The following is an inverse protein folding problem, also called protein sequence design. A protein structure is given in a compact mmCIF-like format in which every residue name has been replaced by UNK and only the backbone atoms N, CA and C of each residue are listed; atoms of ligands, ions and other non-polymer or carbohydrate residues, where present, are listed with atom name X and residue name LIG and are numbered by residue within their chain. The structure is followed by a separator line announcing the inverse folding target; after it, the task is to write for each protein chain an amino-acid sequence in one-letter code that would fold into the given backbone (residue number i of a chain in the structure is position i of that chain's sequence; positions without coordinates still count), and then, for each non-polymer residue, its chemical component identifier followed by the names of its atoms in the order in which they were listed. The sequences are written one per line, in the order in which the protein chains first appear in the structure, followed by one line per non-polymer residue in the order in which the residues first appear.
data_IF_135238202626
#
_entry.id   IF_135238202626
#
_cell.length_a   1.000
_cell.length_b   1.000
_cell.length_c   1.000
_cell.angle_alpha   90.00
_cell.angle_beta   90.00
_cell.angle_gamma   90.00
#
_symmetry.space_group_name_H-M   'P 1'
#
loop_
_entity.id
_entity.type
_entity.pdbx_description
1 polymer ?
#
# COMPACT_ATOMS: atom_id res chain seq x y z
N UNK A 1 -5.15 10.11 -23.30
CA UNK A 1 -6.15 10.28 -22.39
C UNK A 1 -6.30 11.59 -21.63
N UNK A 2 -5.14 12.17 -22.06
CA UNK A 2 -5.50 13.35 -21.43
C UNK A 2 -6.08 13.68 -19.88
N UNK A 3 -5.73 12.48 -18.97
CA UNK A 3 -6.08 12.67 -17.82
C UNK A 3 -4.91 13.57 -16.62
N UNK A 4 -5.42 13.28 -15.41
CA UNK A 4 -4.27 14.13 -14.39
C UNK A 4 -3.30 12.83 -13.95
N UNK A 5 -1.92 13.33 -14.12
CA UNK A 5 -1.34 12.68 -13.56
C UNK A 5 -1.65 11.96 -11.84
N UNK A 6 -0.32 11.05 -11.30
CA UNK A 6 -0.31 10.46 -9.87
C UNK A 6 -0.70 11.25 -9.12
N UNK A 7 0.16 12.73 -9.29
CA UNK A 7 0.04 13.68 -8.12
C UNK A 7 -0.82 14.40 -8.17
N UNK A 8 -1.79 14.22 -9.02
CA UNK A 8 -2.77 15.32 -9.13
C UNK A 8 -3.62 15.27 -7.88
N UNK A 9 -4.34 16.45 -7.23
CA UNK A 9 -5.46 16.72 -6.57
C UNK A 9 -6.55 15.54 -6.03
N UNK A 10 -6.78 15.42 -7.81
CA UNK A 10 -7.86 13.91 -8.15
C UNK A 10 -6.79 13.57 -8.87
N UNK A 11 -6.25 12.17 -8.51
CA UNK A 11 -5.38 11.15 -8.80
C UNK A 11 -6.19 9.84 -9.31
N UNK A 12 -7.50 9.38 -8.58
CA UNK A 12 -8.31 8.47 -9.24
C UNK A 12 -8.95 8.81 -10.00
N UNK A 13 -8.57 7.65 -10.87
CA UNK A 13 -9.91 7.45 -12.40
C UNK A 13 -11.67 7.35 -12.49
N UNK A 14 -11.21 6.72 -11.13
CA UNK A 14 -12.53 5.81 -10.81
C UNK A 14 -13.79 6.91 -9.98
N UNK A 15 -13.38 7.92 -9.08
CA UNK A 15 -14.15 8.37 -8.48
C UNK A 15 -13.05 9.81 -8.39
N UNK A 16 -14.03 11.11 -7.58
CA UNK A 16 -13.86 12.40 -7.46
C UNK A 16 -12.50 12.50 -6.18
N UNK A 17 -12.38 11.47 -5.73
CA UNK A 17 -11.21 11.67 -4.55
C UNK A 17 -10.67 12.63 -4.16
N UNK A 18 -10.43 13.40 -3.33
CA UNK A 18 -9.25 14.34 -3.36
C UNK A 18 -8.14 14.12 -2.71
N UNK A 19 -6.81 14.11 -2.70
CA UNK A 19 -5.62 13.62 -2.29
C UNK A 19 -5.34 13.61 -1.35
N UNK A 20 -6.06 14.69 -0.51
CA UNK A 20 -5.73 15.10 0.95
C UNK A 20 -6.78 14.32 1.75
N UNK A 21 -8.09 13.38 1.35
CA UNK A 21 -9.08 12.77 1.86
C UNK A 21 -9.00 11.60 1.80
N UNK A 22 -7.88 11.09 0.83
CA UNK A 22 -7.49 9.63 0.76
C UNK A 22 -7.61 8.43 1.88
N UNK A 23 -7.48 8.91 3.13
CA UNK A 23 -7.02 8.47 4.12
C UNK A 23 -8.57 8.28 4.92
N UNK A 24 -9.61 8.87 4.61
CA UNK A 24 -10.59 8.66 5.21
C UNK A 24 -11.75 7.96 4.50
N UNK A 25 -11.71 6.09 4.88
CA UNK A 25 -12.38 5.50 4.94
C UNK A 25 -13.87 5.61 4.64
N UNK A 26 -14.47 6.86 5.41
CA UNK A 26 -15.80 6.67 5.84
C UNK A 26 -16.40 7.47 4.77
N UNK A 27 -16.09 8.36 3.76
CA UNK A 27 -16.58 8.70 2.46
C UNK A 27 -16.61 7.87 1.32
N UNK A 28 -17.64 7.21 1.44
CA UNK A 28 -18.04 6.83 0.47
C UNK A 28 -18.00 7.85 -1.01
N UNK A 29 -17.10 7.13 -2.06
CA UNK A 29 -16.73 8.14 -3.10
C UNK A 29 -17.39 7.16 -4.29
N UNK A 30 -18.48 8.18 -4.77
CA UNK A 30 -19.76 7.49 -5.74
C UNK A 30 -18.56 7.29 -6.93
N UNK A 31 -18.40 5.90 -7.92
CA UNK A 31 -17.39 5.62 -8.41
C UNK A 31 -18.84 5.87 -10.11
N UNK A 32 -18.31 7.21 -10.37
CA UNK A 32 -18.55 8.04 -11.12
C UNK A 32 -17.05 8.88 -11.77
N UNK A 33 -17.28 8.49 -13.14
CA UNK A 33 -16.20 9.10 -13.96
C UNK A 33 -15.11 10.65 -13.30
N UNK A 34 -14.02 10.57 -12.92
CA UNK A 34 -13.99 11.69 -12.58
C UNK A 34 -13.90 13.11 -13.27
N UNK A 35 -14.46 14.00 -12.66
CA UNK A 35 -15.48 15.18 -13.49
C UNK A 35 -14.26 16.22 -13.29
N UNK A 36 -13.43 16.25 -12.05
CA UNK A 36 -12.47 17.33 -11.56
C UNK A 36 -11.17 17.06 -12.15
N UNK A 37 -11.10 16.08 -12.95
CA UNK A 37 -10.09 16.16 -13.60
C UNK A 37 -9.94 17.31 -14.91
N UNK A 38 -8.52 17.67 -14.98
CA UNK A 38 -8.05 18.83 -15.81
C UNK A 38 -7.68 17.90 -17.21
N UNK A 39 -9.01 17.98 -18.12
CA UNK A 39 -8.77 17.14 -19.20
C UNK A 39 -7.74 18.39 -20.42
N UNK A 40 -6.53 17.88 -20.51
CA UNK A 40 -5.79 18.27 -22.27
C UNK A 40 -6.72 17.72 -23.19
N UNK A 41 -6.59 18.40 -24.52
CA UNK A 41 -7.25 18.04 -25.30
C UNK A 41 -6.97 16.57 -25.83
N UNK A 42 -7.57 15.37 -26.09
CA UNK A 42 -7.55 13.89 -26.26
C UNK A 42 -7.19 14.10 -27.77
N UNK A 43 -5.46 13.53 -27.77
CA UNK A 43 -5.02 13.14 -29.20
C UNK A 43 -5.08 11.84 -30.02
N UNK A 44 -6.15 11.13 -29.06
CA UNK A 44 -6.67 9.50 -29.66
C UNK A 44 -7.97 9.52 -28.53
N UNK A 45 -8.98 8.83 -29.68
CA UNK A 45 -9.86 8.59 -29.15
C UNK A 45 -9.83 7.73 -27.67
N UNK A 46 -10.71 8.48 -26.37
CA UNK A 46 -10.33 7.58 -24.87
C UNK A 46 -11.28 6.69 -25.09
N UNK A 47 -10.64 5.20 -24.73
CA UNK A 47 -11.31 4.17 -23.83
C UNK A 47 -12.06 4.24 -23.16
N UNK A 48 -13.44 3.77 -23.55
CA UNK A 48 -14.11 3.59 -22.31
C UNK A 48 -14.09 3.55 -20.83
N UNK A 49 -14.60 4.19 -19.51
CA UNK A 49 -13.99 3.82 -18.54
C UNK A 49 -14.44 2.29 -17.87
N UNK A 50 -15.81 1.79 -18.34
CA UNK A 50 -16.19 0.57 -18.09
C UNK A 50 -14.90 -0.28 -18.49
N UNK A 51 -13.87 -0.45 -19.06
CA UNK A 51 -13.07 -1.10 -19.63
C UNK A 51 -11.41 -0.98 -18.70
N UNK A 52 -12.01 0.21 -17.87
CA UNK A 52 -10.48 0.51 -17.51
C UNK A 52 -10.22 -1.00 -16.66
N UNK A 53 -9.36 -1.58 -16.24
CA UNK A 53 -9.00 -2.66 -15.50
C UNK A 53 -7.87 -2.28 -14.74
N UNK A 54 -8.05 -2.22 -13.29
CA UNK A 54 -6.77 -1.65 -12.46
C UNK A 54 -5.74 -3.00 -12.56
N UNK A 55 -4.72 -2.25 -12.95
CA UNK A 55 -3.20 -3.10 -12.82
C UNK A 55 -2.82 -3.74 -11.03
N UNK A 56 -3.35 -5.08 -11.30
CA UNK A 56 -3.20 -5.79 -9.80
C UNK A 56 -1.85 -6.34 -9.44
N UNK A 57 -0.62 -5.80 -10.19
CA UNK A 57 0.76 -6.00 -10.52
C UNK A 57 1.04 -5.07 -9.76
N UNK A 58 0.94 -3.75 -10.13
CA UNK A 58 1.13 -2.59 -9.86
C UNK A 58 0.69 -2.13 -8.83
N UNK A 59 -0.40 -2.89 -8.24
CA UNK A 59 -0.88 -2.60 -6.90
C UNK A 59 -0.09 -3.24 -5.69
N UNK A 60 0.05 -4.88 -5.62
CA UNK A 60 1.35 -5.35 -5.06
C UNK A 60 2.64 -4.58 -4.71
N UNK A 61 2.84 -4.09 -6.15
CA UNK A 61 4.36 -3.63 -6.44
C UNK A 61 4.33 -2.09 -5.21
N UNK A 62 3.37 -1.16 -5.33
CA UNK A 62 3.56 -0.07 -5.05
C UNK A 62 3.31 0.01 -3.75
N UNK A 63 2.11 -0.93 -3.25
CA UNK A 63 1.36 -1.10 -1.60
C UNK A 63 2.80 -1.47 -0.64
N UNK A 64 3.63 -2.58 -1.57
CA UNK A 64 4.43 -3.39 -1.42
C UNK A 64 5.37 -2.69 -0.55
N UNK A 65 5.76 -1.82 -1.18
CA UNK A 65 6.74 -0.64 -1.14
C UNK A 65 6.62 0.20 0.02
N UNK A 66 5.59 0.76 -0.55
CA UNK A 66 5.03 1.43 1.02
C UNK A 66 4.66 0.91 2.42
N UNK A 67 4.78 0.08 2.29
CA UNK A 67 5.19 -1.10 3.67
C UNK A 67 6.57 -1.17 4.05
N UNK A 68 6.72 -1.63 2.88
CA UNK A 68 8.68 -2.10 3.99
C UNK A 68 9.19 -0.59 3.70
N UNK A 69 8.96 0.26 2.98
CA UNK A 69 9.90 2.21 3.31
C UNK A 69 9.43 2.43 4.35
N UNK A 70 7.97 2.46 5.09
CA UNK A 70 7.68 2.89 6.34
C UNK A 70 8.42 1.97 7.15
N UNK A 71 8.40 0.77 7.42
CA UNK A 71 9.28 -0.15 8.28
C UNK A 71 10.98 0.08 8.13
N UNK A 72 11.50 0.04 6.58
CA UNK A 72 12.73 0.58 6.99
C UNK A 72 13.75 1.77 7.07
N UNK A 73 12.79 2.72 7.43
CA UNK A 73 12.52 4.25 7.83
C UNK A 73 12.78 4.57 9.02
N UNK A 74 12.04 3.50 9.95
CA UNK A 74 11.89 3.69 11.58
C UNK A 74 13.18 3.14 11.79
N UNK A 75 13.36 1.79 11.36
CA UNK A 75 14.50 1.07 11.56
C UNK A 75 15.71 1.66 11.61
N UNK A 76 16.16 2.87 10.47
CA UNK A 76 17.28 3.69 9.56
C UNK A 76 17.47 4.52 11.55
N UNK A 77 16.47 4.88 11.57
CA UNK A 77 16.40 5.88 13.00
C UNK A 77 16.87 5.17 14.36
N UNK A 78 17.31 3.88 14.74
CA UNK A 78 17.88 3.11 15.74
C UNK A 78 19.34 3.36 15.12
N UNK A 79 20.23 3.79 16.11
CA UNK A 79 21.72 3.83 16.34
C UNK A 79 22.18 2.80 15.78
N UNK A 80 21.85 1.07 16.66
CA UNK A 80 22.04 0.06 16.45
C UNK A 80 22.03 -0.78 14.43
N UNK A 81 21.40 0.47 13.81
CA UNK A 81 21.50 -0.11 12.70
C UNK A 81 22.67 -0.62 11.63
N UNK A 82 23.21 -0.48 11.56
CA UNK A 82 24.71 -0.05 10.77
C UNK A 82 25.21 -1.74 11.18
N UNK A 83 25.20 -1.59 12.64
CA UNK A 83 26.50 -2.60 13.46
C UNK A 83 25.30 -3.84 13.65
N UNK A 84 24.20 -3.87 13.80
CA UNK A 84 23.55 -5.38 14.29
C UNK A 84 21.73 -5.40 13.54
N UNK A 85 21.00 -4.18 13.10
CA UNK A 85 20.14 -4.57 12.53
C UNK A 85 20.20 -5.04 10.90
N UNK A 86 21.09 -4.45 10.52
CA UNK A 86 21.21 -4.34 8.80
C UNK A 86 21.20 -5.90 8.89
N UNK A 87 22.47 -6.63 9.37
CA UNK A 87 22.47 -7.84 8.91
C UNK A 87 21.94 -9.07 9.43
N UNK A 88 20.73 -8.63 10.65
CA UNK A 88 19.70 -9.30 10.58
C UNK A 88 18.54 -9.59 9.76
N UNK A 89 18.45 -8.57 9.27
CA UNK A 89 17.48 -8.12 8.14
C UNK A 89 17.73 -9.18 6.58
N UNK A 90 18.81 -8.74 6.81
CA UNK A 90 19.83 -9.39 4.99
C UNK A 90 19.65 -10.96 5.40
N UNK A 91 19.90 -11.38 6.61
CA UNK A 91 19.72 -12.66 7.11
C UNK A 91 18.45 -13.25 6.89
N UNK A 92 17.63 -12.92 7.53
CA UNK A 92 16.19 -12.99 7.60
C UNK A 92 15.62 -13.06 6.43
N UNK A 93 15.83 -12.28 5.17
CA UNK A 93 15.78 -12.08 3.64
C UNK A 93 16.00 -13.35 3.29
N UNK A 94 17.29 -13.78 3.20
CA UNK A 94 17.67 -15.06 2.66
C UNK A 94 17.72 -16.21 3.39
N UNK A 95 16.66 -15.82 4.56
CA UNK A 95 16.32 -17.24 5.00
C UNK A 95 15.02 -17.62 4.33
N UNK A 96 14.31 -17.13 3.56
CA UNK A 96 13.09 -16.83 3.05
C UNK A 96 12.99 -16.96 1.13
N UNK A 97 14.63 -17.30 0.99
CA UNK A 97 15.16 -17.24 -0.33
C UNK A 97 14.76 -15.77 -1.05
N UNK A 98 15.26 -14.72 -0.83
CA UNK A 98 14.86 -13.77 -0.78
C UNK A 98 16.53 -12.69 -1.22
N UNK A 99 17.06 -12.43 -2.52
CA UNK A 99 18.09 -11.63 -2.32
C UNK A 99 18.26 -10.44 -2.15
N UNK A 100 18.42 -9.82 -0.69
CA UNK A 100 18.47 -8.08 -0.46
C UNK A 100 19.50 -7.46 0.47
N UNK A 101 19.94 -6.48 0.22
CA UNK A 101 21.05 -5.79 1.14
C UNK A 101 21.07 -4.04 0.69
N UNK A 102 21.34 -3.68 2.19
CA UNK A 102 21.29 -2.26 2.40
C UNK A 102 22.22 -2.11 1.66
N UNK A 103 22.64 -0.48 1.11
CA UNK A 103 23.69 -0.43 0.53
C UNK A 103 23.49 1.75 0.81
N UNK A 104 24.43 2.31 0.86
CA UNK A 104 24.61 3.83 1.35
C UNK A 104 24.23 3.97 0.00
N UNK A 105 23.62 5.15 -0.63
CA UNK A 105 23.14 5.80 -2.07
C UNK A 105 24.83 6.72 -1.98
N UNK A 106 24.92 6.18 -3.92
CA UNK A 106 26.39 7.03 -4.20
C UNK A 106 26.26 9.11 -4.62
N UNK A 107 24.92 9.09 -4.37
CA UNK A 107 24.54 10.60 -4.93
C UNK A 107 24.21 11.27 -3.27
N UNK A 108 23.76 10.79 -2.39
CA UNK A 108 22.90 11.23 -1.09
C UNK A 108 23.72 10.53 -0.04
N UNK A 109 25.17 10.95 0.41
CA UNK A 109 26.16 10.63 1.40
C UNK A 109 25.78 10.28 2.67
N UNK A 110 24.42 10.33 2.67
CA UNK A 110 23.89 9.66 3.93
C UNK A 110 22.73 8.82 4.21
N UNK A 111 22.11 8.96 3.21
CA UNK A 111 20.71 8.39 2.63
C UNK A 111 21.04 7.01 2.22
N UNK A 112 20.62 5.60 3.49
CA UNK A 112 20.26 4.52 3.22
C UNK A 112 19.39 3.94 1.66
N UNK A 113 19.74 2.87 1.12
CA UNK A 113 18.77 2.22 -0.14
C UNK A 113 18.82 0.47 -0.02
N UNK A 114 17.70 0.44 -0.22
CA UNK A 114 17.75 -1.10 -0.90
C UNK A 114 17.27 -1.69 -1.61
N UNK A 115 18.20 -3.05 -2.07
CA UNK A 115 17.88 -3.55 -3.12
C UNK A 115 16.32 -3.85 -3.63
N UNK A 116 16.24 -3.40 -4.58
CA UNK A 116 14.54 -3.33 -5.27
C UNK A 116 14.43 -4.85 -5.62
N UNK A 117 13.19 -5.09 -4.66
CA UNK A 117 12.63 -6.49 -5.25
C UNK A 117 11.53 -6.38 -6.14
N UNK A 118 11.85 -7.66 -7.16
CA UNK A 118 10.31 -7.90 -7.78
C UNK A 118 9.18 -8.68 -7.45
N UNK A 119 7.95 -8.92 -8.06
CA UNK A 119 6.37 -9.27 -7.86
C UNK A 119 6.61 -10.72 -6.67
N UNK A 120 7.23 -11.33 -7.41
CA UNK A 120 7.38 -12.75 -6.76
C UNK A 120 8.22 -12.53 -5.22
N UNK A 121 9.33 -11.97 -4.97
CA UNK A 121 10.03 -11.87 -3.74
C UNK A 121 9.53 -10.80 -3.24
N UNK A 122 9.00 -9.64 -3.49
CA UNK A 122 7.52 -8.79 -2.73
C UNK A 122 6.64 -9.60 -2.00
N UNK A 123 5.89 -11.08 -2.61
CA UNK A 123 5.16 -11.79 -1.91
C UNK A 123 5.82 -12.36 -0.83
N UNK A 124 6.69 -13.14 -1.13
CA UNK A 124 7.43 -14.00 -0.34
C UNK A 124 7.99 -13.10 1.46
N UNK A 125 8.21 -11.51 1.15
CA UNK A 125 8.21 -11.01 1.96
C UNK A 125 7.08 -10.90 3.01
N UNK A 126 5.65 -10.44 2.02
CA UNK A 126 4.77 -9.93 2.54
C UNK A 126 4.00 -11.49 3.39
N UNK A 127 4.35 -12.74 3.19
CA UNK A 127 3.78 -13.67 3.45
C UNK A 127 4.94 -14.34 4.80
N UNK A 128 5.95 -14.33 4.78
CA UNK A 128 7.07 -14.99 5.29
C UNK A 128 8.04 -13.87 6.31
N UNK A 129 8.44 -12.42 6.05
CA UNK A 129 9.01 -11.63 6.57
C UNK A 129 8.84 -11.72 8.40
N UNK A 130 9.68 -12.22 9.28
CA UNK A 130 9.14 -11.69 10.92
C UNK A 130 9.56 -10.04 11.03
N UNK A 131 8.40 -9.74 11.07
CA UNK A 131 8.68 -8.49 11.29
C UNK A 131 8.66 -7.76 12.92
N UNK A 132 8.51 -9.22 13.64
CA UNK A 132 7.98 -8.87 15.34
C UNK A 132 9.77 -9.51 15.79
N UNK A 133 10.87 -9.83 15.17
CA UNK A 133 11.93 -9.79 15.53
C UNK A 133 12.79 -8.59 15.65
N UNK A 134 12.39 -7.54 14.63
CA UNK A 134 12.83 -6.41 14.31
C UNK A 134 11.74 -5.27 15.18
N UNK A 135 11.00 -5.25 15.37
CA UNK A 135 9.61 -4.27 16.16
C UNK A 135 9.25 -5.02 17.41
N UNK A 136 9.33 -4.50 18.69
CA UNK A 136 9.17 -5.44 20.25
C UNK A 136 7.55 -4.41 20.02
N UNK A 137 7.22 -5.85 20.84
CA UNK A 137 5.61 -5.48 21.56
C UNK A 137 4.37 -5.85 20.42
N UNK A 138 3.42 -5.14 21.09
CA UNK A 138 1.82 -5.08 19.66
C UNK A 138 1.99 -4.57 18.85
N UNK A 139 2.95 -3.21 18.48
CA UNK A 139 3.59 -2.65 17.42
C UNK A 139 3.80 -3.36 16.77
N UNK A 140 4.84 -4.75 16.43
CA UNK A 140 5.35 -5.08 15.52
C UNK A 140 4.59 -6.99 14.94
N UNK A 141 3.40 -7.12 16.12
CA UNK A 141 2.31 -7.96 15.84
C UNK A 141 0.95 -7.52 14.91
N UNK A 142 1.05 -6.24 15.15
CA UNK A 142 0.18 -5.64 14.21
C UNK A 142 0.59 -5.25 12.86
N UNK A 143 1.70 -5.16 13.07
CA UNK A 143 2.58 -4.32 11.35
C UNK A 143 2.68 -5.86 10.34
N UNK A 144 3.06 -7.17 11.43
CA UNK A 144 3.32 -8.11 10.28
C UNK A 144 1.49 -8.69 10.13
N UNK A 145 0.67 -9.21 10.99
CA UNK A 145 -0.91 -8.63 10.81
C UNK A 145 -1.05 -8.02 9.41
N UNK A 146 -0.61 -6.65 9.37
CA UNK A 146 -1.31 -5.67 8.16
C UNK A 146 -0.91 -6.08 7.31
N UNK A 147 0.90 -6.90 7.20
CA UNK A 147 1.53 -7.31 5.72
C UNK A 147 0.74 -8.20 5.55
N UNK A 148 0.13 -9.60 6.19
CA UNK A 148 -0.29 -10.99 6.04
C UNK A 148 -1.47 -10.22 5.17
N UNK A 149 -2.72 -9.67 6.02
CA UNK A 149 -3.95 -9.15 6.08
C UNK A 149 -3.38 -8.75 4.32
N UNK A 150 -2.76 -7.49 3.55
CA UNK A 150 -2.33 -7.63 2.26
C UNK A 150 -2.32 -8.78 1.68
N UNK A 151 -1.72 -9.08 1.95
CA UNK A 151 -1.06 -10.58 1.11
C UNK A 151 -2.17 -11.25 0.66
N UNK A 152 -3.06 -11.58 1.34
CA UNK A 152 -4.17 -12.41 1.33
C UNK A 152 -5.09 -11.52 1.02
N UNK A 153 -5.65 -10.06 0.91
CA UNK A 153 -6.28 -9.26 0.50
C UNK A 153 -5.68 -9.18 -1.18
N UNK A 154 -4.70 -9.34 -1.88
CA UNK A 154 -4.18 -9.74 -2.55
C UNK A 154 -4.11 -10.96 -3.71
N UNK A 155 -4.11 -11.84 -2.85
CA UNK A 155 -4.88 -13.36 -3.39
C UNK A 155 -6.33 -13.43 -3.79
N UNK A 156 -6.87 -12.64 -2.74
CA UNK A 156 -8.29 -12.14 -3.48
C UNK A 156 -8.64 -11.73 -4.68
N UNK A 157 -7.82 -10.49 -4.63
CA UNK A 157 -8.27 -9.54 -5.61
C UNK A 157 -7.65 -10.15 -7.22
N UNK A 158 -6.76 -11.36 -7.31
CA UNK A 158 -6.25 -11.66 -8.35
C UNK A 158 -7.49 -12.61 -8.58
N UNK A 159 -8.49 -12.98 -8.26
CA UNK A 159 -9.14 -14.23 -8.46
C UNK A 159 -10.09 -14.09 -9.51
N UNK A 160 -10.04 -14.29 -10.69
CA UNK A 160 -11.13 -14.16 -11.91
C UNK A 160 -12.27 -13.91 -11.58
N UNK A 161 -12.63 -14.71 -10.73
CA UNK A 161 -14.31 -14.81 -10.58
C UNK A 161 -14.31 -14.85 -8.43
N UNK A 162 -14.84 -14.07 -8.40
CA UNK A 162 -15.44 -13.73 -6.98
C UNK A 162 -17.16 -13.60 -6.60
N UNK A 163 -17.84 -14.61 -6.06
CA UNK A 163 -19.20 -14.36 -5.24
C UNK A 163 -19.56 -13.08 -4.71
N UNK A 164 -20.59 -12.97 -5.25
CA UNK A 164 -21.15 -11.65 -4.09
C UNK A 164 -20.79 -11.70 -2.87
N UNK A 165 -21.12 -13.10 -1.92
CA UNK A 165 -20.37 -13.03 -1.04
C UNK A 165 -19.01 -12.65 -0.34
N UNK A 166 -18.28 -13.13 -1.34
CA UNK A 166 -16.45 -12.91 -0.89
C UNK A 166 -16.39 -11.43 -1.43
N UNK A 167 -17.20 -10.72 -2.46
CA UNK A 167 -17.37 -9.38 -2.53
C UNK A 167 -17.65 -8.17 -0.95
N UNK A 168 -18.33 -9.04 -0.78
CA UNK A 168 -18.65 -8.55 0.43
C UNK A 168 -17.56 -8.50 1.69
N UNK A 169 -17.24 -9.45 1.96
CA UNK A 169 -16.17 -9.59 3.10
C UNK A 169 -14.87 -9.23 2.33
N UNK A 170 -14.88 -9.23 1.11
CA UNK A 170 -13.41 -8.24 0.50
C UNK A 170 -13.82 -6.41 1.18
N UNK A 171 -14.86 -6.26 0.78
CA UNK A 171 -15.23 -4.84 1.94
C UNK A 171 -14.65 -4.80 3.24
N UNK A 172 -15.37 -5.57 3.71
CA UNK A 172 -15.21 -5.84 5.14
C UNK A 172 -13.26 -5.15 5.57
N UNK A 173 -13.08 -6.88 4.85
CA UNK A 173 -11.17 -6.90 5.11
C UNK A 173 -10.65 -5.70 4.52
N UNK A 174 -10.72 -5.20 3.36
CA UNK A 174 -10.07 -3.98 3.33
C UNK A 174 -10.53 -3.00 4.10
N UNK A 175 -11.57 -2.23 4.52
CA UNK A 175 -11.85 -1.73 5.76
C UNK A 175 -11.16 -1.64 7.03
N UNK A 176 -11.09 -2.95 7.08
CA UNK A 176 -10.64 -3.11 8.52
C UNK A 176 -8.79 -3.28 8.25
N UNK A 177 -7.92 -3.59 7.14
CA UNK A 177 -6.94 -3.34 6.87
C UNK A 177 -5.93 -1.70 6.79
N UNK A 178 -7.16 -1.19 6.02
CA UNK A 178 -6.72 0.66 6.31
C UNK A 178 -7.21 1.28 7.28
N UNK A 179 -7.85 0.57 8.45
CA UNK A 179 -8.11 0.87 10.13
C UNK A 179 -6.98 0.42 10.44
N UNK A 180 -6.32 -0.76 10.05
CA UNK A 180 -5.22 -1.18 10.94
C UNK A 180 -3.97 -0.32 10.61
N UNK A 181 -3.86 0.30 9.16
CA UNK A 181 -2.71 0.88 8.46
C UNK A 181 -2.84 2.33 9.20
N UNK A 182 -4.43 2.92 9.59
CA UNK A 182 -4.82 4.21 10.45
C UNK A 182 -4.68 3.85 11.30
N UNK A 183 -4.72 3.13 11.79
CA UNK A 183 -4.70 2.91 13.46
C UNK A 183 -2.96 2.72 13.94
N UNK A 184 -2.57 2.31 13.14
CA UNK A 184 -0.77 2.46 13.18
C UNK A 184 -0.05 4.04 13.00
N UNK A 185 -1.28 4.92 12.88
CA UNK A 185 -0.61 6.28 13.30
C UNK A 185 -0.85 7.16 14.54
N UNK A 186 -1.76 6.76 15.11
CA UNK A 186 -2.44 6.92 16.57
C UNK A 186 -1.45 6.32 17.66
N UNK A 187 -0.24 6.15 17.75
CA UNK A 187 0.14 6.72 19.07
C UNK A 187 -0.11 8.30 19.90
N UNK A 188 -1.20 7.57 21.16
CA UNK A 188 -1.66 8.57 22.07
C UNK A 188 -1.10 9.61 21.75
N UNK A 189 -1.90 10.24 21.91
CA UNK A 189 -2.04 11.96 21.57
C UNK A 189 -1.74 12.65 23.42
N UNK A 190 -1.66 11.55 24.50
CA UNK A 190 -1.55 12.07 25.98
C UNK A 190 -0.17 11.23 26.22
N UNK A 191 1.07 11.72 25.92
CA UNK A 191 1.94 11.12 26.95
C UNK A 191 3.44 12.03 26.23
N UNK A 192 4.30 12.56 27.03
CA UNK A 192 5.30 13.37 26.43
C UNK A 192 6.46 12.85 26.04
N UNK A 193 6.43 11.20 25.80
CA UNK A 193 7.39 10.87 25.04
C UNK A 193 6.71 10.29 23.76
N UNK A 194 7.32 11.47 22.40
CA UNK A 194 7.20 11.37 21.10
C UNK A 194 7.68 10.07 20.14
N UNK A 195 7.02 9.49 19.69
CA UNK A 195 7.30 8.32 19.03
C UNK A 195 6.12 8.49 17.70
N UNK A 196 6.77 9.55 16.18
CA UNK A 196 5.61 8.92 14.84
C UNK A 196 5.22 7.62 14.69
N UNK A 197 3.86 7.39 14.85
CA UNK A 197 2.90 6.34 14.08
C UNK A 197 4.15 5.40 12.69
N UNK A 198 4.12 4.58 12.80
CA UNK A 198 4.78 3.62 11.38
C UNK A 198 4.46 4.43 10.23
N UNK A 199 3.16 4.79 9.93
CA UNK A 199 2.76 5.10 9.24
C UNK A 199 1.73 5.85 9.47
N UNK A 200 1.80 6.90 8.56
CA UNK A 200 1.25 8.50 8.36
C UNK A 200 -0.08 8.56 7.79
N UNK A 201 -1.04 9.31 7.76
CA UNK A 201 -1.86 9.51 6.64
C UNK A 201 -1.80 9.47 5.41
N UNK A 202 -0.09 10.56 5.74
CA UNK A 202 0.15 11.29 4.14
C UNK A 202 0.04 9.97 3.39
N UNK A 203 1.00 8.46 4.01
CA UNK A 203 1.43 7.60 3.26
C UNK A 203 0.24 6.85 2.68
N UNK A 204 -0.94 7.38 3.11
CA UNK A 204 -1.74 6.12 1.88
C UNK A 204 -1.65 6.25 0.52
N UNK A 205 -0.98 5.83 -0.37
CA UNK A 205 -0.63 6.14 -1.78
C UNK A 205 -2.16 6.00 -2.55
N UNK A 206 -2.17 6.61 -3.56
CA UNK A 206 -3.18 6.70 -4.81
C UNK A 206 -3.54 5.23 -5.15
N UNK A 207 -2.71 4.27 -5.05
CA UNK A 207 -2.83 2.72 -5.16
C UNK A 207 -3.81 1.85 -4.09
N UNK A 208 -3.19 2.74 -2.79
CA UNK A 208 -3.80 2.28 -2.01
C UNK A 208 -5.64 2.27 -1.72
N UNK A 209 -5.77 3.49 -2.25
CA UNK A 209 -7.24 4.35 -2.33
C UNK A 209 -7.36 3.86 -3.81
N UNK A 210 -6.81 3.48 -5.07
CA UNK A 210 -7.49 2.45 -5.95
C UNK A 210 -7.68 1.19 -5.35
N UNK A 211 -7.08 0.61 -4.67
CA UNK A 211 -7.59 -0.70 -4.05
C UNK A 211 -8.80 -0.86 -3.06
N UNK A 212 -9.13 0.36 -2.37
CA UNK A 212 -10.54 0.80 -2.28
C UNK A 212 -11.59 0.96 -2.88
N UNK A 213 -11.32 1.67 -3.92
CA UNK A 213 -12.41 1.44 -4.90
C UNK A 213 -12.43 0.18 -6.14
N UNK A 214 -11.39 -1.14 -5.67
CA UNK A 214 -11.55 -1.91 -6.32
C UNK A 214 -12.97 -2.48 -6.01
N UNK A 215 -13.63 -3.03 -4.73
CA UNK A 215 -14.44 -3.28 -4.54
C UNK A 215 -15.51 -3.03 -5.35
N UNK A 216 -15.38 -1.56 -5.34
CA UNK A 216 -16.90 -1.01 -5.89
C UNK A 216 -16.49 -0.87 -7.55
N UNK A 217 -15.64 -1.54 -8.07
CA UNK A 217 -15.10 -1.70 -9.55
C UNK A 217 -15.78 -3.34 -9.42
N UNK A 218 -15.05 -4.18 -9.04
CA UNK A 218 -15.62 -6.11 -9.16
C UNK A 218 -17.36 -5.68 -8.74
N UNK A 219 -17.70 -5.00 -8.24
CA UNK A 219 -19.39 -4.74 -7.72
C UNK A 219 -20.03 -4.23 -9.20
N UNK A 220 -19.63 -3.31 -9.69
CA UNK A 220 -20.26 -2.70 -11.03
C UNK A 220 -20.43 -3.86 -11.81
N UNK A 221 -19.07 -4.51 -12.45
CA UNK A 221 -18.47 -5.32 -12.89
C UNK A 221 -19.60 -6.64 -12.71
N UNK A 222 -20.25 -6.97 -11.53
CA UNK A 222 -20.85 -8.34 -11.45
C UNK A 222 -22.28 -7.83 -12.28
N UNK A 223 -22.85 -6.42 -11.92
CA UNK A 223 -24.42 -6.27 -12.39
C UNK A 223 -24.49 -5.91 -13.71
N UNK A 224 -22.90 -6.16 -14.56
CA UNK A 224 -23.20 -5.73 -16.48
C UNK A 224 -23.18 -7.06 -17.22
N UNK A 225 -23.29 -7.89 -16.48
CA UNK A 225 -23.38 -9.26 -17.32
C UNK A 225 -24.62 -9.86 -17.17
#
# INVERSE_FOLDING_TARGET
MGLNTLNSKYFCLYCDCDSSARWNINLKWKINKNTQSKKKPELFPAIRQENYIPDELHLLLRISDVLMECLFNDLFKKKDFERLIKSQIEQAMKFINVHFEFFKSKFHSEKWDWTSLMGPDKKKVLQHFPVTNFVSGKCGKNIQELWRNFYDLYMIIRRLSLTDSEIDDLEVKVKEWIYLFCRLNQRQINSSSQTPGLYRKEDVTPYMATCMSFHNIVFLNSYEI
#
